data_IF_412900942678
#
_entry.id   IF_412900942678
#
_cell.length_a   1.000
_cell.length_b   1.000
_cell.length_c   1.000
_cell.angle_alpha   90.00
_cell.angle_beta   90.00
_cell.angle_gamma   90.00
#
_symmetry.space_group_name_H-M   'P 1'
#
loop_
_entity.id
_entity.type
_entity.pdbx_description
1 polymer ?
#
# COMPACT_ATOMS: atom_id res chain seq x y z
N UNK A 1 -3.51 -4.61 -21.84
CA UNK A 1 -3.71 -5.13 -20.33
C UNK A 1 -3.48 -3.35 -19.46
N UNK A 2 -4.09 -2.55 -18.71
CA UNK A 2 -4.26 -1.84 -17.67
C UNK A 2 -2.51 -2.10 -17.14
N UNK A 3 -1.49 -0.72 -17.03
CA UNK A 3 -0.27 -0.80 -16.56
C UNK A 3 -0.64 -1.20 -15.03
N UNK A 4 -0.26 -2.21 -14.38
CA UNK A 4 0.10 -2.59 -13.11
C UNK A 4 1.01 -1.84 -12.46
N UNK A 5 0.33 -0.57 -11.43
CA UNK A 5 1.26 0.26 -10.69
C UNK A 5 2.30 -0.58 -9.98
N UNK A 6 3.60 -0.65 -10.40
CA UNK A 6 4.37 -1.56 -9.55
C UNK A 6 4.94 -0.71 -8.40
N UNK A 7 4.88 -1.05 -7.02
CA UNK A 7 5.54 0.02 -6.08
C UNK A 7 6.87 -0.67 -5.24
N UNK A 8 8.06 0.33 -5.41
CA UNK A 8 8.93 -0.06 -4.97
C UNK A 8 8.92 0.31 -3.41
N UNK A 9 9.88 -0.33 -2.77
CA UNK A 9 9.41 0.05 -1.17
C UNK A 9 10.50 1.14 -0.80
N UNK A 10 11.52 1.51 -1.72
CA UNK A 10 12.29 2.44 -1.65
C UNK A 10 11.91 3.98 -1.82
N UNK A 11 10.76 4.05 -2.42
CA UNK A 11 9.55 4.98 -2.64
C UNK A 11 8.80 5.43 -1.53
N UNK A 12 8.44 4.21 -0.76
CA UNK A 12 7.44 3.81 0.54
C UNK A 12 7.75 4.65 1.26
N UNK A 13 9.48 4.58 2.05
CA UNK A 13 10.13 5.34 3.09
C UNK A 13 10.58 6.68 2.90
N UNK A 14 10.79 7.34 1.88
CA UNK A 14 11.00 8.89 1.55
C UNK A 14 9.29 9.56 1.75
N UNK A 15 8.43 8.67 1.95
CA UNK A 15 7.12 9.52 1.75
C UNK A 15 6.41 9.39 2.99
N UNK A 16 7.53 8.54 4.35
CA UNK A 16 6.83 8.70 5.72
C UNK A 16 6.57 10.08 6.36
N UNK A 17 7.16 11.02 5.87
CA UNK A 17 7.31 12.13 6.66
C UNK A 17 6.43 13.11 6.59
N UNK A 18 5.22 13.37 6.18
CA UNK A 18 4.36 13.99 5.64
C UNK A 18 3.07 13.70 5.66
N UNK A 19 2.25 13.54 7.19
CA UNK A 19 0.76 13.11 7.47
C UNK A 19 0.22 11.73 6.84
N UNK A 20 -0.63 11.70 7.12
CA UNK A 20 -1.41 9.90 6.46
C UNK A 20 -1.85 10.17 5.64
N UNK A 21 -1.33 10.21 4.11
CA UNK A 21 -1.23 10.47 2.71
C UNK A 21 -1.87 8.94 1.82
N UNK A 22 -2.45 9.14 1.00
CA UNK A 22 -2.75 7.49 0.56
C UNK A 22 -1.96 7.61 -0.47
N UNK A 23 -0.80 6.48 -0.46
CA UNK A 23 0.11 6.32 -1.29
C UNK A 23 -0.12 5.81 -2.61
N UNK A 24 -0.83 5.29 -2.81
CA UNK A 24 -1.40 4.29 -4.02
C UNK A 24 -2.27 3.54 -3.86
N UNK A 25 -2.99 3.68 -5.12
CA UNK A 25 -4.51 3.19 -5.71
C UNK A 25 -3.98 2.33 -6.73
N UNK A 26 -4.48 1.31 -6.68
CA UNK A 26 -4.71 0.12 -7.91
C UNK A 26 -6.38 -0.37 -8.15
N UNK A 27 -6.74 -0.70 -8.93
CA UNK A 27 -8.21 -2.10 -9.10
C UNK A 27 -7.54 -3.34 -9.43
N UNK A 28 -7.91 -4.41 -8.84
CA UNK A 28 -7.26 -5.69 -9.23
C UNK A 28 -9.00 -6.46 -8.71
N UNK A 29 -8.99 -7.66 -9.38
CA UNK A 29 -10.07 -8.72 -9.69
C UNK A 29 -11.40 -7.70 -9.40
N UNK A 30 -11.44 -6.09 -9.78
CA UNK A 30 -13.23 -5.17 -9.56
C UNK A 30 -13.09 -5.08 -8.27
N UNK A 31 -11.76 -5.29 -7.45
CA UNK A 31 -11.97 -4.35 -5.64
C UNK A 31 -10.78 -3.48 -6.20
N UNK A 32 -11.09 -2.55 -5.13
CA UNK A 32 -10.28 -1.61 -5.03
C UNK A 32 -9.06 -1.85 -3.80
N UNK A 33 -7.70 -1.43 -4.64
CA UNK A 33 -6.67 -1.90 -3.65
C UNK A 33 -6.15 -0.59 -3.54
N UNK A 34 -5.68 -0.42 -2.16
CA UNK A 34 -4.98 0.93 -1.72
C UNK A 34 -4.19 0.57 -0.57
N UNK A 35 -3.38 1.25 -0.80
CA UNK A 35 -1.91 1.13 0.53
C UNK A 35 -2.07 2.75 1.02
N UNK A 36 -1.97 2.98 1.87
CA UNK A 36 -2.20 4.40 3.51
C UNK A 36 -1.19 4.15 4.06
N UNK A 37 -0.67 4.89 4.36
CA UNK A 37 0.90 5.39 5.23
C UNK A 37 -0.10 6.08 6.51
N UNK A 38 -0.10 5.25 7.51
CA UNK A 38 -0.48 6.15 9.15
C UNK A 38 0.69 6.41 9.81
N UNK A 39 0.94 7.83 9.39
CA UNK A 39 2.28 8.40 9.85
C UNK A 39 2.38 8.77 11.70
N UNK A 40 1.21 8.30 12.57
CA UNK A 40 1.11 8.40 14.13
C UNK A 40 2.03 6.78 14.23
N UNK A 41 1.71 5.61 13.90
CA UNK A 41 2.97 4.68 13.91
C UNK A 41 3.97 4.03 12.52
N UNK A 42 4.12 5.00 11.74
CA UNK A 42 4.73 4.30 10.91
C UNK A 42 4.35 3.31 10.18
N UNK A 43 3.40 3.09 9.84
CA UNK A 43 2.98 1.80 9.59
C UNK A 43 2.10 1.97 8.04
N UNK A 44 1.94 0.63 7.41
CA UNK A 44 1.51 1.09 6.28
C UNK A 44 0.09 0.02 6.32
N UNK A 45 -0.94 0.18 6.01
CA UNK A 45 -2.20 -0.76 5.70
C UNK A 45 -2.22 -0.39 4.77
N UNK A 46 -2.81 -1.70 4.07
CA UNK A 46 -3.19 -2.37 2.59
C UNK A 46 -4.54 -2.86 2.68
N UNK A 47 -5.46 -2.35 2.00
CA UNK A 47 -6.78 -2.75 1.94
C UNK A 47 -7.31 -2.88 0.79
N UNK A 48 -7.95 -4.17 0.03
CA UNK A 48 -8.38 -4.79 -0.78
C UNK A 48 -9.81 -5.01 -0.62
N UNK A 49 -10.45 -3.59 -1.25
CA UNK A 49 -12.14 -4.08 -1.31
C UNK A 49 -12.25 -3.37 0.19
N UNK A 50 -13.11 -4.32 1.38
CA UNK A 50 -12.95 -4.00 2.20
C UNK A 50 -11.96 -4.95 3.17
N UNK A 51 -11.71 -5.63 2.66
CA UNK A 51 -10.30 -6.65 3.43
C UNK A 51 -9.21 -5.47 4.01
N UNK A 52 -8.76 -6.09 5.32
CA UNK A 52 -6.99 -5.28 5.53
C UNK A 52 -6.05 -6.14 5.02
N UNK A 53 -5.53 -6.78 3.93
CA UNK A 53 -4.66 -7.56 3.67
C UNK A 53 -3.15 -7.50 4.55
N UNK A 54 -2.90 -6.31 5.02
CA UNK A 54 -1.63 -5.98 5.75
C UNK A 54 -1.92 -5.01 6.39
N UNK A 55 -1.21 -4.59 7.84
CA UNK A 55 -1.15 -3.72 8.67
C UNK A 55 0.28 -4.18 9.46
N UNK A 56 1.05 -2.51 9.27
CA UNK A 56 2.97 -2.81 9.57
C UNK A 56 3.60 -2.34 9.88
N UNK A 57 4.85 -2.72 9.80
CA UNK A 57 5.77 -1.14 9.67
C UNK A 57 6.61 -1.96 9.07
N UNK A 58 6.76 -3.05 8.62
CA UNK A 58 7.85 -3.51 7.15
C UNK A 58 7.20 -3.15 5.85
N UNK A 59 7.40 -2.36 5.57
CA UNK A 59 7.73 -1.57 4.29
C UNK A 59 7.53 -2.26 3.30
N UNK A 60 8.74 -3.82 3.05
CA UNK A 60 8.87 -4.54 2.04
C UNK A 60 7.78 -5.73 2.20
N UNK A 61 7.45 -5.68 3.41
CA UNK A 61 6.37 -6.88 3.40
C UNK A 61 4.99 -6.13 3.18
N UNK A 62 4.99 -4.66 3.29
CA UNK A 62 3.90 -4.27 2.76
C UNK A 62 3.68 -3.64 1.05
N UNK A 63 4.74 -3.72 0.92
CA UNK A 63 5.45 -4.01 -1.23
C UNK A 63 4.91 -5.38 -1.94
N UNK A 64 5.34 -6.09 -1.18
CA UNK A 64 4.91 -7.48 -1.75
C UNK A 64 3.20 -7.69 -1.36
N UNK A 65 3.05 -7.68 -0.28
CA UNK A 65 1.19 -7.31 -0.08
C UNK A 65 0.53 -6.68 -1.07
N UNK A 66 0.62 -5.48 -1.53
CA UNK A 66 0.28 -5.03 -2.44
C UNK A 66 0.72 -5.46 -3.77
N UNK A 67 1.97 -5.87 -3.96
CA UNK A 67 1.97 -6.56 -5.67
C UNK A 67 1.50 -7.66 -5.70
N UNK A 68 1.23 -8.85 -4.59
CA UNK A 68 0.60 -10.22 -4.54
C UNK A 68 -0.67 -10.23 -4.56
N UNK A 69 -1.48 -8.96 -4.34
CA UNK A 69 -2.95 -8.62 -4.15
C UNK A 69 -3.47 -9.43 -5.42
N UNK A 70 -4.66 -10.27 -5.24
CA UNK A 70 -5.22 -10.78 -6.91
C UNK A 70 -6.40 -10.09 -6.48
#
# INVERSE_FOLDING_TARGET
MPRQNIIEAAKLSDWINKESVLYATDTRNGKHLSIRIRVADAAAVITHGDDVIFEGRDLEAAAEAFNDAW
#
